data_IF_605674284145
#
_entry.id   IF_605674284145
#
_cell.length_a   1.000
_cell.length_b   1.000
_cell.length_c   1.000
_cell.angle_alpha   90.00
_cell.angle_beta   90.00
_cell.angle_gamma   90.00
#
_symmetry.space_group_name_H-M   'P 1'
#
loop_
_entity.id
_entity.type
_entity.pdbx_description
1 polymer ?
#
# COMPACT_ATOMS: atom_id res chain seq x y z
N UNK A 1 -28.71 6.10 -20.42
CA UNK A 1 -27.37 5.83 -20.61
C UNK A 1 -26.81 5.88 -19.85
N UNK A 2 -25.81 6.52 -19.04
CA UNK A 2 -25.24 6.60 -17.98
C UNK A 2 -25.89 6.51 -16.71
N UNK A 3 -26.32 6.65 -16.24
CA UNK A 3 -27.89 6.37 -15.14
C UNK A 3 -27.94 5.00 -15.07
N UNK A 4 -27.76 4.67 -16.27
CA UNK A 4 -28.14 3.10 -16.65
C UNK A 4 -26.98 1.71 -15.93
N UNK A 5 -25.82 2.54 -16.67
CA UNK A 5 -24.73 1.79 -16.23
C UNK A 5 -24.29 2.24 -14.70
N UNK A 6 -24.61 3.30 -14.36
CA UNK A 6 -24.57 3.68 -13.00
C UNK A 6 -25.11 2.51 -11.80
N UNK A 7 -26.34 1.98 -12.07
CA UNK A 7 -27.60 1.46 -11.68
C UNK A 7 -26.85 0.06 -11.73
N UNK A 8 -26.46 -0.47 -12.91
CA UNK A 8 -26.25 -1.55 -13.20
C UNK A 8 -24.73 -1.90 -12.00
N UNK A 9 -23.85 -1.18 -12.01
CA UNK A 9 -22.99 -1.19 -11.02
C UNK A 9 -23.36 -1.58 -9.52
N UNK A 10 -23.93 -0.27 -9.23
CA UNK A 10 -24.68 -0.44 -8.07
C UNK A 10 -25.30 -1.75 -7.54
N UNK A 11 -26.17 -2.37 -8.17
CA UNK A 11 -26.91 -3.75 -8.36
C UNK A 11 -26.08 -4.53 -8.05
N UNK A 12 -24.27 -4.72 -9.09
CA UNK A 12 -23.12 -6.00 -8.79
C UNK A 12 -22.40 -5.65 -7.28
N UNK A 13 -22.26 -4.39 -6.79
CA UNK A 13 -22.12 -4.01 -5.60
C UNK A 13 -23.21 -4.44 -4.52
N UNK A 14 -24.27 -4.17 -4.86
CA UNK A 14 -25.28 -4.62 -3.69
C UNK A 14 -24.51 -5.36 -2.63
N UNK A 15 -24.42 -6.88 -2.79
CA UNK A 15 -23.84 -7.78 -1.63
C UNK A 15 -22.91 -7.46 -1.19
N UNK A 16 -21.66 -6.69 -1.45
CA UNK A 16 -20.51 -6.12 -1.00
C UNK A 16 -20.70 -5.37 -0.21
N UNK A 17 -21.77 -4.14 -0.29
CA UNK A 17 -22.03 -3.27 0.62
C UNK A 17 -23.12 -3.47 1.64
N UNK A 18 -24.11 -4.52 1.39
CA UNK A 18 -24.72 -5.52 2.81
C UNK A 18 -23.65 -6.11 3.67
N UNK A 19 -22.24 -6.46 3.37
CA UNK A 19 -21.76 -7.46 3.88
C UNK A 19 -20.64 -6.02 4.89
N UNK A 20 -20.40 -5.22 3.66
CA UNK A 20 -19.55 -3.88 4.76
C UNK A 20 -20.36 -3.26 5.59
N UNK A 21 -21.20 -3.57 5.40
CA UNK A 21 -22.65 -2.73 6.93
C UNK A 21 -22.43 -3.82 8.02
N UNK A 22 -22.86 -4.89 7.49
CA UNK A 22 -22.97 -5.63 8.45
C UNK A 22 -21.17 -5.49 9.40
N UNK A 23 -20.50 -5.39 9.18
CA UNK A 23 -18.85 -5.29 9.90
C UNK A 23 -18.79 -4.10 10.21
N UNK A 24 -19.35 -2.82 9.85
CA UNK A 24 -19.42 -1.32 10.62
C UNK A 24 -20.86 -1.95 11.58
N UNK A 25 -21.36 -2.27 11.51
CA UNK A 25 -22.91 -2.78 12.14
C UNK A 25 -21.71 -3.37 13.74
N UNK A 26 -21.37 -4.58 13.52
CA UNK A 26 -20.74 -5.15 14.24
C UNK A 26 -19.39 -4.06 15.03
N UNK A 27 -18.81 -3.74 14.99
CA UNK A 27 -17.57 -2.51 15.30
C UNK A 27 -18.69 -1.46 16.31
N UNK A 28 -19.88 -0.96 15.84
CA UNK A 28 -20.65 -0.73 16.64
C UNK A 28 -20.92 -1.37 17.99
N UNK A 29 -21.45 -1.92 17.35
CA UNK A 29 -21.79 -3.17 18.87
C UNK A 29 -20.04 -3.60 19.69
N UNK A 30 -19.19 -3.53 19.11
CA UNK A 30 -18.04 -3.59 20.01
C UNK A 30 -17.59 -2.56 20.28
N UNK A 31 -17.78 -1.32 20.00
CA UNK A 31 -17.74 -0.19 20.58
C UNK A 31 -19.05 0.21 21.82
N UNK A 32 -19.87 -0.13 21.80
CA UNK A 32 -20.83 -0.09 22.43
C UNK A 32 -20.70 -0.93 23.63
N UNK A 33 -20.07 -1.90 24.36
CA UNK A 33 -19.57 -2.95 25.04
C UNK A 33 -18.19 -2.69 25.51
N UNK A 34 -17.55 -2.23 24.49
CA UNK A 34 -16.01 -1.31 25.01
C UNK A 34 -15.82 -0.33 25.50
N UNK A 35 -16.35 0.11 26.35
CA UNK A 35 -16.66 1.85 27.19
C UNK A 35 -15.22 2.26 27.00
N UNK A 36 -14.69 2.68 26.73
CA UNK A 36 -13.39 3.53 26.90
C UNK A 36 -11.98 2.79 26.57
N UNK A 37 -12.23 2.18 25.52
CA UNK A 37 -10.45 1.59 24.59
C UNK A 37 -10.97 2.23 23.49
N UNK A 38 -9.87 2.40 22.97
CA UNK A 38 -9.34 3.19 21.38
C UNK A 38 -9.59 1.55 20.43
N UNK A 39 -9.41 0.24 20.88
CA UNK A 39 -10.11 -0.56 20.11
C UNK A 39 -11.00 -0.91 18.87
N UNK A 40 -12.37 -0.10 19.45
CA UNK A 40 -13.70 0.03 18.26
C UNK A 40 -12.92 0.95 17.20
N UNK A 41 -12.03 2.06 17.38
CA UNK A 41 -11.85 3.15 16.25
C UNK A 41 -10.93 2.54 15.07
N UNK A 42 -9.84 1.58 15.72
CA UNK A 42 -9.04 0.81 15.37
C UNK A 42 -9.52 -0.43 14.27
N UNK A 43 -10.56 -0.88 14.73
CA UNK A 43 -10.91 -1.80 14.12
C UNK A 43 -12.42 -1.09 12.83
N UNK A 44 -12.37 0.11 12.97
CA UNK A 44 -13.44 0.83 12.07
C UNK A 44 -12.08 1.26 10.80
N UNK A 45 -11.07 1.57 11.32
CA UNK A 45 -10.29 2.16 10.52
C UNK A 45 -9.86 0.90 9.39
N UNK A 46 -9.88 -0.07 10.22
CA UNK A 46 -8.82 -1.88 9.36
C UNK A 46 -10.11 -2.01 8.43
N UNK A 47 -11.68 -1.83 9.14
CA UNK A 47 -12.69 -2.16 7.71
C UNK A 47 -12.28 -1.10 6.86
N UNK A 48 -12.35 0.11 7.04
CA UNK A 48 -12.55 0.52 6.01
C UNK A 48 -11.25 0.99 4.94
N UNK A 49 -10.16 0.20 5.62
CA UNK A 49 -8.93 0.12 4.56
C UNK A 49 -9.89 -1.55 3.69
N UNK A 50 -9.72 -2.29 4.38
CA UNK A 50 -9.75 -3.83 4.02
C UNK A 50 -10.62 -3.35 2.71
N UNK A 51 -12.08 -2.81 2.93
CA UNK A 51 -13.09 -2.17 1.97
C UNK A 51 -12.49 -1.50 0.86
N UNK A 52 -11.80 -0.55 1.21
CA UNK A 52 -11.45 -0.02 0.23
C UNK A 52 -10.86 -0.36 -0.84
N UNK A 53 -10.05 -1.47 -0.60
CA UNK A 53 -9.40 -2.13 -1.55
C UNK A 53 -10.04 -3.25 -2.17
N UNK A 54 -10.82 -3.98 -1.73
CA UNK A 54 -11.69 -4.66 -2.30
C UNK A 54 -13.04 -4.79 -2.81
N UNK A 55 -13.96 -3.03 -2.90
CA UNK A 55 -14.62 -2.60 -3.80
C UNK A 55 -13.85 -2.46 -5.12
N UNK A 56 -12.63 -1.90 -5.70
CA UNK A 56 -12.68 -1.55 -6.64
C UNK A 56 -11.97 -2.48 -7.49
N UNK A 57 -11.75 -4.01 -6.77
CA UNK A 57 -11.81 -5.28 -7.39
C UNK A 57 -13.13 -5.80 -7.93
N UNK A 58 -13.90 -5.87 -7.07
CA UNK A 58 -15.57 -6.36 -7.47
C UNK A 58 -15.79 -5.81 -8.69
N UNK A 59 -15.85 -4.59 -8.52
CA UNK A 59 -16.47 -3.34 -9.23
C UNK A 59 -15.66 -3.74 -10.65
N UNK A 60 -14.24 -3.87 -10.41
CA UNK A 60 -13.59 -4.22 -12.01
C UNK A 60 -13.64 -5.14 -12.54
N UNK A 61 -13.67 -5.78 -12.01
CA UNK A 61 -14.10 -7.47 -12.18
C UNK A 61 -13.65 -8.15 -13.51
N UNK A 62 -14.55 -7.48 -14.82
CA UNK A 62 -14.89 -7.76 -15.71
C UNK A 62 -13.64 -7.44 -16.35
N UNK A 63 -12.16 -6.01 -15.78
CA UNK A 63 -11.41 -6.51 -16.40
C UNK A 63 -10.09 -7.53 -16.56
N UNK A 64 -10.70 -8.71 -15.53
CA UNK A 64 -10.09 -9.62 -15.47
C UNK A 64 -10.25 -11.26 -16.32
N UNK A 65 -11.58 -10.83 -16.67
CA UNK A 65 -12.54 -11.73 -17.90
C UNK A 65 -12.06 -11.10 -18.92
N UNK A 66 -11.46 -11.69 -20.26
CA UNK A 66 -11.36 -11.26 -21.37
C UNK A 66 -12.50 -11.15 -22.44
N UNK A 67 -13.68 -12.43 -22.00
CA UNK A 67 -15.29 -11.92 -22.29
C UNK A 67 -15.93 -10.88 -22.35
N UNK A 68 -16.00 -10.35 -20.76
CA UNK A 68 -16.85 -9.10 -20.51
C UNK A 68 -15.92 -7.90 -20.87
N UNK A 69 -14.30 -8.28 -21.10
CA UNK A 69 -13.38 -6.93 -21.24
C UNK A 69 -14.10 -6.32 -22.80
N UNK A 70 -14.52 -7.29 -23.38
CA UNK A 70 -15.20 -7.26 -24.42
C UNK A 70 -16.08 -6.84 -25.10
N UNK A 71 -17.41 -7.39 -24.57
CA UNK A 71 -18.32 -7.19 -24.63
C UNK A 71 -18.06 -5.42 -23.96
N UNK A 72 -17.36 -5.09 -22.65
CA UNK A 72 -17.45 -3.72 -22.06
C UNK A 72 -16.68 -2.49 -23.13
N UNK A 73 -15.94 -3.26 -23.90
CA UNK A 73 -14.91 -2.49 -25.00
C UNK A 73 -15.84 -2.04 -26.05
N UNK A 74 -17.63 -2.83 -26.37
CA UNK A 74 -18.10 -2.61 -27.48
C UNK A 74 -19.50 -1.77 -27.38
N UNK A 75 -19.48 -1.55 -26.01
CA UNK A 75 -20.67 -0.60 -25.50
C UNK A 75 -20.15 1.58 -26.24
N UNK A 76 -20.94 1.91 -26.27
CA UNK A 76 -20.50 3.52 -26.95
C UNK A 76 -20.42 4.25 -25.86
N UNK A 77 -19.57 3.64 -24.81
CA UNK A 77 -19.50 4.96 -24.19
C UNK A 77 -17.46 5.12 -24.31
N UNK A 78 -16.79 6.47 -23.96
CA UNK A 78 -15.47 6.45 -24.06
C UNK A 78 -15.13 5.99 -22.73
N UNK A 79 -13.61 5.79 -22.78
CA UNK A 79 -12.65 5.35 -21.49
C UNK A 79 -13.16 5.83 -20.52
N UNK A 80 -13.22 7.45 -20.44
CA UNK A 80 -13.18 8.71 -19.13
C UNK A 80 -14.30 8.19 -19.04
N UNK A 81 -15.29 8.48 -19.57
CA UNK A 81 -16.99 8.26 -19.30
C UNK A 81 -17.35 6.73 -18.61
N UNK A 82 -16.64 5.58 -19.07
CA UNK A 82 -16.52 4.42 -18.16
C UNK A 82 -15.55 4.72 -16.74
N UNK A 83 -14.69 5.04 -16.71
CA UNK A 83 -13.89 5.35 -15.67
C UNK A 83 -14.71 6.03 -14.81
N UNK A 84 -14.94 6.87 -14.61
CA UNK A 84 -15.85 7.94 -13.95
C UNK A 84 -16.60 7.52 -13.45
N UNK A 85 -17.70 6.77 -14.09
CA UNK A 85 -18.87 6.01 -13.88
C UNK A 85 -18.49 5.13 -12.42
N UNK A 86 -18.10 4.22 -13.13
CA UNK A 86 -17.35 3.24 -12.12
C UNK A 86 -16.66 4.25 -11.03
N UNK A 87 -15.77 4.42 -10.88
CA UNK A 87 -14.71 5.13 -10.21
C UNK A 87 -15.79 5.77 -8.84
N UNK A 88 -17.01 6.66 -9.27
CA UNK A 88 -18.27 7.73 -8.59
C UNK A 88 -18.66 6.13 -7.69
N UNK A 89 -19.46 5.33 -8.75
CA UNK A 89 -20.34 4.07 -8.07
C UNK A 89 -19.77 3.11 -6.96
N UNK A 90 -18.61 3.12 -7.40
CA UNK A 90 -17.94 2.40 -6.19
C UNK A 90 -17.59 3.00 -4.82
N UNK A 91 -16.85 4.64 -5.04
CA UNK A 91 -16.56 5.13 -4.33
C UNK A 91 -17.73 5.61 -3.08
N UNK A 92 -19.14 5.92 -3.83
CA UNK A 92 -20.80 5.93 -3.46
C UNK A 92 -20.73 4.77 -2.26
N UNK A 93 -20.72 3.39 -2.95
CA UNK A 93 -20.78 2.39 -2.31
C UNK A 93 -19.94 2.07 -0.25
N UNK A 94 -19.02 2.77 -0.28
CA UNK A 94 -18.01 3.16 0.39
C UNK A 94 -18.30 4.45 1.33
N UNK A 95 -18.43 5.74 0.82
CA UNK A 95 -18.92 6.59 1.59
C UNK A 95 -20.19 6.72 2.19
N UNK A 96 -21.51 5.99 2.16
CA UNK A 96 -22.89 6.04 2.06
C UNK A 96 -22.55 5.22 3.62
N UNK A 97 -22.51 4.17 3.61
CA UNK A 97 -22.46 3.20 4.62
C UNK A 97 -21.33 3.82 5.80
N UNK A 98 -20.15 4.73 5.85
CA UNK A 98 -19.83 4.84 6.66
C UNK A 98 -19.91 6.46 6.95
N UNK A 99 -21.12 7.49 6.00
CA UNK A 99 -21.45 8.53 6.57
C UNK A 99 -22.93 7.70 7.38
N UNK A 100 -23.76 6.42 7.17
CA UNK A 100 -24.72 6.18 8.25
C UNK A 100 -23.63 6.06 9.57
N UNK A 101 -22.86 5.49 9.64
CA UNK A 101 -22.05 4.48 10.76
C UNK A 101 -21.57 6.08 11.62
N UNK A 102 -21.32 7.09 10.88
CA UNK A 102 -20.93 8.09 11.62
C UNK A 102 -22.20 8.75 12.33
N UNK A 103 -23.56 8.76 11.65
CA UNK A 103 -24.53 9.41 12.27
C UNK A 103 -25.23 8.87 13.62
N UNK A 104 -25.30 7.22 13.18
CA UNK A 104 -25.36 6.56 14.35
C UNK A 104 -24.60 6.57 15.82
N UNK A 105 -23.47 6.63 15.59
CA UNK A 105 -22.05 6.78 16.58
C UNK A 105 -22.48 8.18 17.01
N UNK A 106 -22.98 9.49 16.51
CA UNK A 106 -23.36 10.51 16.90
C UNK A 106 -24.37 10.45 17.81
N UNK A 107 -25.64 9.93 17.28
CA UNK A 107 -27.10 9.46 18.03
C UNK A 107 -26.97 8.84 18.89
N UNK A 108 -25.81 7.99 19.52
CA UNK A 108 -25.12 7.02 20.54
C UNK A 108 -24.55 7.63 21.69
N UNK A 109 -24.12 8.83 21.30
CA UNK A 109 -24.06 9.55 22.51
C UNK A 109 -22.19 9.58 22.26
N UNK A 110 -21.34 8.88 21.31
CA UNK A 110 -20.17 8.54 21.03
C UNK A 110 -19.26 9.24 20.94
N UNK A 111 -19.69 10.04 19.90
CA UNK A 111 -18.93 10.80 19.10
C UNK A 111 -17.61 10.68 18.74
N UNK A 112 -17.00 9.52 19.01
CA UNK A 112 -15.79 9.03 18.38
C UNK A 112 -15.28 9.37 17.35
N UNK A 113 -16.12 9.09 16.64
CA UNK A 113 -16.04 8.79 14.80
C UNK A 113 -16.09 10.00 14.46
N UNK A 114 -16.95 11.08 14.93
CA UNK A 114 -17.07 12.34 14.23
C UNK A 114 -16.37 13.14 14.22
N UNK A 115 -15.29 13.11 14.97
CA UNK A 115 -13.99 13.94 15.25
C UNK A 115 -12.90 13.32 14.07
N UNK A 116 -13.34 12.21 13.52
CA UNK A 116 -12.07 11.32 12.64
C UNK A 116 -12.84 10.95 11.28
N UNK A 117 -13.66 11.57 10.97
CA UNK A 117 -14.76 11.34 9.66
C UNK A 117 -13.89 12.13 8.25
N UNK A 118 -13.20 13.39 8.74
CA UNK A 118 -12.49 13.63 8.01
C UNK A 118 -11.11 12.60 7.31
N UNK A 119 -10.35 12.25 7.90
CA UNK A 119 -9.14 11.10 8.41
C UNK A 119 -10.51 10.25 7.11
N UNK A 120 -10.81 9.52 7.74
CA UNK A 120 -11.85 8.23 7.46
C UNK A 120 -12.02 8.18 5.57
N UNK A 121 -12.61 9.32 5.32
CA UNK A 121 -13.11 9.92 4.06
C UNK A 121 -11.94 9.74 3.36
N UNK A 122 -10.71 10.49 3.89
CA UNK A 122 -9.60 10.73 3.16
C UNK A 122 -8.82 9.27 3.39
N UNK A 123 -8.79 8.51 3.79
CA UNK A 123 -8.15 7.24 3.93
C UNK A 123 -8.92 6.27 2.71
N UNK A 124 -10.34 6.18 2.74
CA UNK A 124 -11.13 6.08 1.48
C UNK A 124 -10.80 6.22 0.35
N UNK A 125 -10.59 7.73 0.45
CA UNK A 125 -10.07 8.19 -1.54
C UNK A 125 -8.94 8.03 -1.65
N UNK A 126 -7.61 7.85 -0.77
CA UNK A 126 -6.46 7.37 -1.22
C UNK A 126 -6.21 5.60 -1.37
N UNK A 127 -6.81 4.70 -0.66
CA UNK A 127 -6.93 3.35 -0.79
C UNK A 127 -8.35 2.56 -1.80
N UNK A 128 -9.20 3.38 -2.52
CA UNK A 128 -10.10 3.19 -2.93
C UNK A 128 -8.97 3.75 -4.45
N UNK A 129 -8.46 4.68 -4.57
CA UNK A 129 -7.73 4.97 -5.59
C UNK A 129 -6.84 4.28 -5.41
N UNK A 130 -5.68 3.55 -4.80
CA UNK A 130 -5.03 2.57 -5.17
C UNK A 130 -5.59 1.35 -5.78
N UNK A 131 -6.46 0.92 -5.12
CA UNK A 131 -7.16 -0.37 -5.50
C UNK A 131 -7.58 -0.47 -7.11
N UNK A 132 -8.25 0.93 -7.47
CA UNK A 132 -8.66 0.97 -8.73
C UNK A 132 -7.37 0.91 -9.68
N UNK A 133 -6.45 1.79 -9.10
CA UNK A 133 -4.89 1.66 -9.86
C UNK A 133 -3.95 0.11 -10.09
N UNK A 134 -4.39 -0.83 -9.03
CA UNK A 134 -3.96 -1.55 -9.02
C UNK A 134 -4.85 -2.72 -10.21
N UNK A 135 -6.13 -2.42 -10.31
CA UNK A 135 -7.08 -3.42 -10.65
C UNK A 135 -6.82 -2.65 -12.83
N UNK A 136 -6.86 -1.87 -12.61
CA UNK A 136 -5.73 -1.11 -14.02
C UNK A 136 -5.14 -1.72 -14.86
N UNK A 137 -3.63 -2.02 -13.81
CA UNK A 137 -2.43 -2.38 -14.09
C UNK A 137 -2.54 -3.87 -14.17
N UNK A 138 -3.28 -4.82 -13.57
CA UNK A 138 -3.24 -6.28 -13.32
C UNK A 138 -4.20 -6.77 -14.30
N UNK A 139 -4.23 -7.87 -14.44
CA UNK A 139 -4.88 -8.59 -15.53
C UNK A 139 -5.58 -10.27 -14.61
N UNK A 140 -5.56 -10.09 -13.48
CA UNK A 140 -5.97 -10.96 -12.64
C UNK A 140 -6.49 -10.46 -11.09
N UNK A 141 -7.15 -11.33 -10.88
CA UNK A 141 -7.48 -10.99 -9.35
C UNK A 141 -6.13 -11.06 -8.20
N UNK A 142 -5.58 -12.42 -8.71
CA UNK A 142 -4.49 -13.20 -7.91
C UNK A 142 -3.21 -11.82 -8.04
N UNK A 143 -3.48 -11.29 -8.89
CA UNK A 143 -2.15 -10.13 -9.05
C UNK A 143 -2.60 -9.01 -9.04
N UNK A 144 -3.49 -8.61 -8.78
CA UNK A 144 -4.40 -7.38 -7.95
C UNK A 144 -3.81 -7.27 -6.52
N UNK A 145 -4.44 -8.09 -5.99
CA UNK A 145 -4.31 -8.80 -4.89
C UNK A 145 -2.47 -8.67 -4.06
N UNK A 146 -1.79 -9.22 -5.07
CA UNK A 146 -0.29 -9.17 -4.69
C UNK A 146 -0.05 -7.61 -5.19
N UNK A 147 -0.46 -7.34 -5.82
CA UNK A 147 -0.18 -5.53 -6.04
C UNK A 147 -0.36 -4.73 -5.08
N UNK A 148 -1.78 -5.11 -4.68
CA UNK A 148 -2.07 -3.83 -3.66
C UNK A 148 -1.43 -4.23 -2.21
N UNK A 149 -0.80 -5.58 -1.60
CA UNK A 149 0.02 -5.71 -0.67
C UNK A 149 1.25 -5.53 -1.05
N UNK A 150 1.96 -5.14 -2.05
CA UNK A 150 3.57 -4.97 -2.68
C UNK A 150 3.48 -3.36 -2.18
N UNK A 151 2.27 -2.82 -3.15
CA UNK A 151 2.35 -1.33 -2.99
C UNK A 151 2.11 -0.96 -1.29
N UNK A 152 0.88 -1.58 -0.84
CA UNK A 152 1.56 -0.83 1.02
C UNK A 152 2.01 -1.08 1.89
N UNK A 153 2.73 -2.63 1.51
CA UNK A 153 3.84 -3.21 2.81
C UNK A 153 5.02 -2.76 2.22
N UNK A 154 5.73 -2.90 1.02
CA UNK A 154 6.99 -3.28 0.85
C UNK A 154 7.63 -1.67 0.84
N UNK A 155 7.09 -0.58 1.15
CA UNK A 155 7.53 0.76 1.40
C UNK A 155 8.29 1.10 2.79
N UNK A 156 7.08 0.26 3.50
CA UNK A 156 7.38 -0.03 5.40
C UNK A 156 8.54 -0.99 5.53
N UNK A 157 8.30 -2.19 4.86
CA UNK A 157 9.71 -3.08 4.95
C UNK A 157 10.59 -2.41 4.74
N UNK A 158 11.15 -1.76 3.63
CA UNK A 158 12.21 -1.28 2.78
C UNK A 158 12.58 -0.32 4.21
N UNK A 159 12.08 0.69 4.60
CA UNK A 159 12.25 1.32 5.85
C UNK A 159 12.63 1.40 7.25
N UNK A 160 11.53 0.31 7.55
CA UNK A 160 12.04 -0.81 8.81
C UNK A 160 13.82 -1.53 8.34
N UNK A 161 13.89 -2.12 7.46
CA UNK A 161 15.04 -2.58 7.34
C UNK A 161 16.13 -1.73 7.03
N UNK A 162 15.95 -0.80 6.08
CA UNK A 162 17.29 0.79 6.47
C UNK A 162 16.95 0.76 7.95
N UNK A 163 16.17 0.71 8.54
CA UNK A 163 16.90 1.67 10.11
C UNK A 163 17.07 1.00 10.66
N UNK A 164 17.13 -0.53 10.51
CA UNK A 164 17.76 -1.77 11.37
C UNK A 164 18.92 -1.42 11.40
N UNK A 165 19.40 -1.47 9.89
CA UNK A 165 20.93 -1.26 9.24
C UNK A 165 21.59 -0.28 9.78
N UNK A 166 21.06 0.95 9.86
CA UNK A 166 21.92 1.78 10.04
C UNK A 166 22.05 2.34 11.48
N UNK A 167 20.97 1.77 12.13
CA UNK A 167 20.77 1.54 13.73
C UNK A 167 22.28 0.53 14.12
N UNK A 168 22.55 -0.69 13.37
CA UNK A 168 23.69 -1.26 13.67
C UNK A 168 24.96 -0.86 13.00
N UNK A 169 25.21 -0.03 11.96
CA UNK A 169 26.29 0.49 11.38
C UNK A 169 27.00 1.73 11.17
N UNK A 170 25.52 2.48 11.37
CA UNK A 170 26.36 4.11 11.55
C UNK A 170 26.62 4.45 12.91
N UNK A 171 27.74 5.11 13.57
CA UNK A 171 28.24 5.47 14.73
C UNK A 171 27.29 6.51 15.27
N UNK A 172 26.85 6.82 16.54
CA UNK A 172 26.18 7.57 16.81
C UNK A 172 24.75 8.23 16.76
N UNK A 173 24.37 6.97 16.21
CA UNK A 173 22.93 6.90 16.41
C UNK A 173 22.73 5.60 17.10
N UNK A 174 23.00 6.35 18.02
CA UNK A 174 22.29 5.75 19.65
C UNK A 174 20.62 5.94 19.94
N UNK A 175 19.81 4.92 19.68
CA UNK A 175 18.73 4.40 20.42
C UNK A 175 17.80 5.90 19.42
N UNK A 176 18.06 6.17 18.16
CA UNK A 176 17.07 7.29 17.39
C UNK A 176 16.03 6.19 17.25
N UNK A 177 14.79 7.33 18.08
CA UNK A 177 13.19 6.73 18.41
C UNK A 177 12.88 6.56 17.02
N UNK A 178 12.57 5.23 16.74
CA UNK A 178 11.56 4.70 15.67
C UNK A 178 11.04 6.10 14.95
N UNK A 179 11.20 6.67 14.25
CA UNK A 179 10.30 8.21 13.75
C UNK A 179 9.22 7.88 13.06
N UNK A 180 8.06 7.73 13.76
CA UNK A 180 6.65 7.48 14.01
C UNK A 180 6.00 8.83 12.29
N UNK A 181 6.82 9.70 12.42
CA UNK A 181 6.41 10.44 11.56
C UNK A 181 6.88 10.12 10.01
N UNK A 182 7.83 9.56 10.04
CA UNK A 182 8.50 9.11 8.48
C UNK A 182 7.46 7.86 8.12
N UNK A 183 7.01 6.64 9.22
CA UNK A 183 6.27 6.07 8.56
C UNK A 183 5.01 6.65 8.48
N UNK A 184 4.46 8.08 8.82
CA UNK A 184 3.22 8.23 8.74
C UNK A 184 3.37 9.22 7.26
N UNK A 185 4.41 9.18 6.52
CA UNK A 185 4.57 10.03 5.67
C UNK A 185 4.71 8.78 4.48
N UNK A 186 4.78 7.68 4.56
CA UNK A 186 5.10 6.54 3.74
C UNK A 186 3.91 5.98 4.03
N UNK A 187 3.54 5.69 4.88
CA UNK A 187 1.99 4.66 5.03
C UNK A 187 0.78 5.41 5.90
N UNK A 188 -0.10 6.39 4.96
CA UNK A 188 -1.03 7.11 5.66
C UNK A 188 -1.93 6.23 6.52
N UNK A 189 -2.16 4.92 6.14
CA UNK A 189 -2.97 4.10 6.91
C UNK A 189 -2.50 4.26 8.36
N UNK A 190 -1.23 3.88 8.21
CA UNK A 190 -0.64 3.39 9.60
C UNK A 190 -0.74 4.56 10.57
N UNK A 191 -0.47 5.71 10.25
CA UNK A 191 -0.79 7.05 10.88
C UNK A 191 -1.60 7.03 11.33
N UNK A 192 -2.94 7.16 10.38
CA UNK A 192 -4.82 7.10 10.47
C UNK A 192 -5.28 5.86 11.84
N UNK A 193 -4.33 5.00 11.38
CA UNK A 193 -4.92 3.27 12.41
C UNK A 193 -4.11 3.93 13.98
N UNK A 194 -3.38 4.66 14.10
CA UNK A 194 -2.58 4.47 15.26
C UNK A 194 -3.09 6.05 16.45
N UNK A 195 -3.14 7.24 15.67
CA UNK A 195 -3.27 8.41 16.29
C UNK A 195 -4.30 9.37 16.08
N UNK A 196 -5.38 8.39 14.89
CA UNK A 196 -6.19 9.49 14.71
C UNK A 196 -6.16 10.59 13.90
N UNK A 197 -7.06 11.18 13.55
CA UNK A 197 -6.42 13.45 13.02
C UNK A 197 -6.82 13.62 13.96
N UNK A 198 -6.59 13.33 15.48
CA UNK A 198 -6.39 14.49 16.96
C UNK A 198 -5.22 14.79 17.01
N UNK A 199 -5.08 15.79 16.12
CA UNK A 199 -3.20 16.07 16.18
C UNK A 199 -2.59 15.99 15.04
N UNK A 200 -3.30 15.85 13.64
CA UNK A 200 -2.67 16.35 12.43
C UNK A 200 -2.48 17.69 12.24
N UNK A 201 -1.31 18.30 11.89
CA UNK A 201 -1.30 19.43 11.23
C UNK A 201 -1.79 19.57 10.25
N UNK A 202 -2.00 20.53 9.86
CA UNK A 202 -2.85 20.86 8.34
C UNK A 202 -2.20 20.43 7.35
N UNK A 203 -1.07 20.76 7.33
CA UNK A 203 0.23 20.20 6.36
C UNK A 203 -0.18 18.64 5.90
N UNK A 204 -0.29 17.46 6.56
CA UNK A 204 0.07 16.57 6.38
C UNK A 204 -1.55 16.04 5.88
N UNK A 205 -2.66 16.75 6.27
CA UNK A 205 -3.62 16.74 5.77
C UNK A 205 -3.50 17.02 3.68
N UNK A 206 -2.85 18.28 3.86
CA UNK A 206 -2.60 18.54 2.45
C UNK A 206 -1.75 17.61 1.36
N UNK A 207 -0.55 16.91 2.18
CA UNK A 207 -0.08 16.30 2.00
C UNK A 207 -0.40 14.58 1.59
N UNK A 208 -1.50 14.42 2.24
CA UNK A 208 -2.44 13.09 1.69
C UNK A 208 -3.34 13.10 1.17
N UNK A 209 -3.71 14.42 0.83
CA UNK A 209 -4.77 14.92 -0.30
C UNK A 209 -4.17 15.04 -1.25
N UNK A 210 -2.78 15.23 -1.46
CA UNK A 210 -2.14 15.44 -2.72
C UNK A 210 -1.38 14.05 -3.31
N UNK A 211 -1.11 13.12 -2.17
CA UNK A 211 -1.28 11.77 -2.56
C UNK A 211 -1.86 10.59 -3.22
N UNK A 212 -3.29 11.01 -2.25
CA UNK A 212 -4.73 10.52 -3.14
C UNK A 212 -5.05 11.17 -4.58
N UNK A 213 -4.42 12.39 -4.59
CA UNK A 213 -4.63 12.93 -6.27
C UNK A 213 -3.83 12.30 -7.38
N UNK A 214 -2.63 12.19 -6.87
CA UNK A 214 -1.26 11.49 -7.61
C UNK A 214 -2.04 10.14 -7.96
N UNK A 215 -2.52 9.25 -6.93
CA UNK A 215 -2.82 8.20 -7.42
C UNK A 215 -4.03 7.99 -7.96
N UNK A 216 -4.97 8.99 -7.99
CA UNK A 216 -6.19 8.96 -8.34
C UNK A 216 -5.81 9.52 -10.41
N UNK A 217 -4.99 10.49 -10.54
CA UNK A 217 -4.51 10.99 -11.74
C UNK A 217 -3.69 9.16 -12.56
N UNK A 218 -2.94 8.60 -11.63
CA UNK A 218 -2.53 7.56 -12.30
C UNK A 218 -3.27 6.43 -12.47
N UNK A 219 -4.42 6.35 -11.82
CA UNK A 219 -5.50 5.47 -11.84
C UNK A 219 -6.26 5.92 -12.92
N UNK A 220 -6.68 6.92 -13.52
CA UNK A 220 -7.37 7.38 -14.81
C UNK A 220 -6.27 7.56 -16.34
N UNK A 221 -5.20 8.05 -16.14
CA UNK A 221 -4.17 7.62 -16.64
C UNK A 221 -4.00 5.85 -17.44
N UNK A 222 -3.62 5.00 -16.46
CA UNK A 222 -3.95 3.61 -16.28
C UNK A 222 -5.19 3.40 -17.19
N UNK A 223 -6.55 3.63 -17.14
CA UNK A 223 -7.85 3.50 -17.56
C UNK A 223 -7.92 3.60 -18.89
N UNK A 224 -7.29 4.84 -19.09
CA UNK A 224 -7.66 5.66 -20.83
C UNK A 224 -6.50 4.62 -21.67
N UNK A 225 -5.12 4.16 -21.15
CA UNK A 225 -4.57 3.47 -21.82
C UNK A 225 -4.31 1.77 -21.76
N UNK A 226 -5.37 1.22 -21.36
CA UNK A 226 -5.37 0.00 -20.86
C UNK A 226 -5.64 -0.64 -22.42
N UNK A 227 -5.43 -1.39 -22.99
CA UNK A 227 -5.72 -2.30 -24.23
C UNK A 227 -5.69 -3.36 -23.63
N UNK A 228 -7.17 -4.24 -24.27
CA UNK A 228 -7.80 -5.52 -24.13
C UNK A 228 -6.81 -6.57 -24.14
N UNK A 229 -5.73 -6.35 -25.07
CA UNK A 229 -5.17 -7.70 -25.24
C UNK A 229 -3.60 -8.02 -24.78
N UNK A 230 -2.92 -6.74 -23.84
CA UNK A 230 -1.74 -7.36 -23.23
C UNK A 230 -2.07 -7.49 -21.69
N UNK A 231 -1.02 -8.90 -22.06
CA UNK A 231 -1.03 -10.03 -20.62
C UNK A 231 0.33 -10.20 -20.76
N UNK A 232 1.24 -9.17 -19.94
CA UNK A 232 2.48 -9.55 -19.64
C UNK A 232 2.66 -10.30 -18.01
N UNK A 233 2.66 -11.22 -18.34
CA UNK A 233 3.20 -12.05 -16.97
C UNK A 233 1.98 -11.47 -15.66
N UNK A 234 0.48 -11.53 -15.61
CA UNK A 234 -0.22 -10.93 -15.16
C UNK A 234 -0.48 -9.14 -14.93
N UNK A 235 0.36 -8.60 -15.90
CA UNK A 235 0.50 -7.23 -15.43
C UNK A 235 0.24 -6.99 -16.89
N UNK A 236 -0.74 -5.47 -17.27
CA UNK A 236 -0.87 -4.49 -18.18
C UNK A 236 -0.01 -4.00 -19.03
N UNK A 237 0.91 -3.61 -18.51
CA UNK A 237 2.23 -2.98 -19.08
C UNK A 237 3.14 -3.63 -18.49
N UNK A 238 4.37 -4.24 -19.72
CA UNK A 238 5.66 -4.85 -19.25
C UNK A 238 6.76 -4.00 -18.46
N UNK A 239 6.94 -2.90 -18.24
CA UNK A 239 7.88 -2.19 -17.60
C UNK A 239 7.37 -1.99 -16.38
N UNK A 240 5.73 -1.52 -15.84
CA UNK A 240 5.32 -2.04 -14.17
C UNK A 240 5.77 -3.38 -14.05
N UNK A 241 5.20 -4.17 -14.94
CA UNK A 241 5.64 -5.73 -13.77
C UNK A 241 6.92 -5.76 -13.84
N UNK A 242 8.02 -5.16 -14.29
CA UNK A 242 9.51 -5.34 -13.74
C UNK A 242 9.99 -4.68 -12.53
N UNK A 243 9.10 -3.51 -13.04
CA UNK A 243 9.45 -2.29 -11.81
C UNK A 243 8.67 -2.72 -10.30
N UNK A 244 7.39 -3.77 -10.64
CA UNK A 244 6.87 -4.12 -9.51
C UNK A 244 7.59 -5.53 -9.16
N UNK A 245 8.19 -6.36 -9.84
CA UNK A 245 8.73 -7.33 -9.12
C UNK A 245 10.42 -7.18 -8.56
N UNK A 246 11.56 -5.63 -9.02
CA UNK A 246 12.35 -5.31 -8.24
C UNK A 246 12.11 -4.88 -6.82
N UNK A 247 10.75 -4.37 -6.64
CA UNK A 247 10.25 -3.81 -5.41
C UNK A 247 10.18 -5.04 -4.76
N UNK A 248 9.48 -6.22 -5.04
CA UNK A 248 9.16 -7.64 -4.61
C UNK A 248 10.82 -7.97 -4.04
N UNK A 249 11.81 -8.18 -4.72
CA UNK A 249 12.48 -8.88 -4.56
C UNK A 249 13.24 -7.79 -3.34
N UNK A 250 13.60 -6.54 -3.55
CA UNK A 250 13.92 -5.98 -2.63
C UNK A 250 13.82 -5.89 -1.36
N UNK A 251 12.24 -5.82 -1.22
CA UNK A 251 11.57 -5.84 0.11
C UNK A 251 12.25 -7.38 0.75
N UNK A 252 11.70 -8.56 0.32
CA UNK A 252 11.56 -10.05 -0.03
C UNK A 252 13.22 -10.07 1.04
N UNK A 253 14.03 -9.51 0.08
CA UNK A 253 15.57 -9.70 0.64
C UNK A 253 15.87 -9.03 1.74
N UNK A 254 15.40 -7.74 2.05
CA UNK A 254 15.40 -6.79 3.44
C UNK A 254 14.98 -7.71 4.55
N UNK A 255 13.49 -8.34 4.11
CA UNK A 255 13.07 -8.68 5.40
C UNK A 255 13.69 -9.90 5.89
N UNK A 256 14.32 -10.88 4.84
CA UNK A 256 14.86 -12.18 5.19
C UNK A 256 15.82 -11.51 5.74
N UNK A 257 16.79 -10.26 5.25
CA UNK A 257 17.91 -10.20 6.07
C UNK A 257 17.75 -9.37 7.76
N UNK A 258 16.29 -8.70 7.78
CA UNK A 258 16.01 -8.59 8.97
C UNK A 258 15.83 -9.65 10.02
N UNK A 259 14.67 -10.65 9.45
CA UNK A 259 14.62 -11.93 10.52
C UNK A 259 15.81 -12.31 10.79
N UNK A 260 16.97 -12.70 9.89
CA UNK A 260 18.39 -13.07 9.85
C UNK A 260 18.88 -12.60 10.72
N UNK A 261 18.39 -11.06 11.46
CA UNK A 261 18.87 -10.55 12.24
C UNK A 261 19.86 -11.53 13.48
N UNK A 262 20.75 -12.21 13.30
CA UNK A 262 21.71 -12.91 13.85
C UNK A 262 22.42 -11.41 14.51
N UNK A 263 23.01 -11.22 15.63
CA UNK A 263 23.84 -10.13 15.72
C UNK A 263 24.90 -9.88 14.88
N UNK A 264 24.93 -8.98 13.64
CA UNK A 264 25.33 -9.05 12.63
C UNK A 264 26.62 -8.25 12.98
N UNK A 265 27.95 -8.62 13.82
CA UNK A 265 28.73 -8.02 14.49
C UNK A 265 29.81 -7.28 13.28
N UNK A 266 29.71 -7.14 12.18
CA UNK A 266 30.43 -6.96 10.86
C UNK A 266 29.35 -6.95 9.75
N UNK A 267 30.44 -6.04 9.00
CA UNK A 267 29.38 -5.17 7.86
C UNK A 267 29.64 -6.41 6.76
N UNK A 268 30.96 -7.36 6.83
CA UNK A 268 31.30 -8.44 5.82
C UNK A 268 29.91 -9.54 5.66
N UNK A 269 29.63 -10.15 7.02
CA UNK A 269 28.58 -11.20 7.19
C UNK A 269 27.45 -10.45 6.57
N UNK A 270 26.12 -9.26 7.19
CA UNK A 270 25.80 -8.36 6.38
C UNK A 270 25.32 -8.35 5.32
N UNK A 271 26.07 -8.02 4.21
CA UNK A 271 26.56 -8.35 2.92
C UNK A 271 26.27 -9.74 2.40
N UNK A 272 26.92 -10.45 2.94
CA UNK A 272 26.53 -12.01 2.23
C UNK A 272 25.52 -12.12 2.72
N UNK A 273 25.03 -11.97 3.93
CA UNK A 273 23.52 -12.58 3.92
C UNK A 273 22.35 -11.23 3.25
N UNK A 274 22.92 -10.35 3.02
CA UNK A 274 21.71 -9.66 1.96
C UNK A 274 22.06 -10.48 0.56
N UNK A 275 23.23 -10.88 0.29
CA UNK A 275 23.65 -11.67 -1.40
C UNK A 275 22.77 -12.75 -0.95
N UNK A 276 22.76 -13.27 -0.21
CA UNK A 276 21.93 -14.59 -0.70
C UNK A 276 20.58 -14.51 -0.71
N UNK A 277 19.96 -13.82 0.92
CA UNK A 277 18.72 -13.43 1.02
C UNK A 277 18.39 -12.93 -0.77
N UNK A 278 19.06 -12.02 -1.65
CA UNK A 278 18.20 -11.41 -3.09
C UNK A 278 18.06 -12.67 -4.08
N UNK A 279 19.75 -13.10 -3.47
CA UNK A 279 18.92 -14.44 -4.82
C UNK A 279 17.96 -15.35 -4.32
N UNK A 280 17.99 -15.49 -3.39
CA UNK A 280 16.55 -16.70 -2.95
C UNK A 280 15.88 -15.88 -3.05
N UNK A 281 14.97 -14.84 -2.94
CA UNK A 281 14.10 -13.92 -3.41
C UNK A 281 14.00 -13.91 -4.47
N UNK A 282 14.89 -13.37 -5.14
CA UNK A 282 14.67 -13.70 -7.18
C UNK A 282 14.32 -15.12 -7.33
N UNK A 283 14.73 -15.91 -6.88
CA UNK A 283 14.45 -17.50 -7.12
C UNK A 283 12.90 -17.41 -7.21
N UNK A 284 12.39 -17.39 -5.92
CA UNK A 284 11.33 -17.72 -5.69
C UNK A 284 9.96 -16.58 -6.47
N UNK A 285 10.31 -15.77 -6.71
CA UNK A 285 9.30 -14.57 -7.61
C UNK A 285 9.46 -14.67 -8.91
N UNK A 286 10.81 -15.82 -9.36
CA UNK A 286 11.02 -15.65 -11.18
C UNK A 286 10.34 -17.01 -11.19
N UNK A 287 10.39 -17.91 -9.89
CA UNK A 287 9.83 -19.22 -10.12
C UNK A 287 7.97 -18.96 -10.33
N UNK A 288 7.70 -17.94 -9.28
CA UNK A 288 6.30 -17.73 -9.32
C UNK A 288 5.53 -17.62 -10.41
N UNK A 289 6.61 -16.31 -11.06
CA UNK A 289 5.79 -15.54 -12.55
C UNK A 289 6.17 -16.71 -13.74
N UNK A 290 6.73 -17.49 -13.68
CA UNK A 290 7.43 -17.92 -15.49
C UNK A 290 6.75 -19.35 -14.96
N UNK A 291 7.17 -20.14 -14.06
CA UNK A 291 7.16 -21.30 -13.69
C UNK A 291 7.93 -22.29 -14.57
N UNK A 292 8.69 -21.87 -14.80
CA UNK A 292 10.30 -22.00 -15.52
C UNK A 292 11.32 -20.78 -14.64
N UNK A 293 12.40 -21.72 -14.63
CA UNK A 293 13.81 -20.68 -13.88
C UNK A 293 14.60 -20.95 -15.11
N UNK A 294 14.77 -19.04 -15.14
CA UNK A 294 15.97 -18.73 -15.91
C UNK A 294 17.38 -18.44 -15.07
N UNK A 295 17.98 -19.36 -15.10
CA UNK A 295 19.01 -19.07 -14.17
C UNK A 295 19.93 -17.94 -14.77
N UNK A 296 20.25 -17.64 -15.91
CA UNK A 296 21.04 -16.10 -16.33
C UNK A 296 20.30 -15.30 -15.63
N UNK A 297 18.91 -15.39 -16.29
CA UNK A 297 18.30 -14.46 -15.83
C UNK A 297 18.15 -13.50 -14.42
N UNK A 298 18.30 -14.90 -13.49
CA UNK A 298 18.04 -14.60 -12.13
C UNK A 298 19.60 -13.70 -11.88
N UNK A 299 20.67 -14.66 -12.16
CA UNK A 299 22.04 -13.86 -11.73
C UNK A 299 22.10 -12.42 -12.30
N UNK A 300 21.43 -12.07 -13.05
CA UNK A 300 21.89 -10.85 -14.10
C UNK A 300 21.18 -9.59 -12.79
N UNK A 301 19.65 -10.13 -12.65
CA UNK A 301 18.71 -9.03 -11.54
C UNK A 301 19.39 -9.24 -9.99
N UNK A 302 19.48 -10.45 -9.54
CA UNK A 302 20.05 -10.59 -8.06
C UNK A 302 21.17 -9.55 -8.18
N UNK A 303 22.44 -10.08 -8.94
CA UNK A 303 23.58 -9.09 -8.92
C UNK A 303 24.03 -7.52 -9.27
N UNK A 304 22.49 -7.05 -10.00
CA UNK A 304 21.98 -5.83 -10.48
C UNK A 304 21.22 -5.28 -8.72
N UNK A 305 20.88 -5.91 -8.35
CA UNK A 305 20.17 -5.83 -6.86
C UNK A 305 21.15 -5.35 -6.14
N UNK A 306 21.34 -6.55 -5.93
CA UNK A 306 23.25 -6.75 -4.60
C UNK A 306 23.85 -5.49 -5.27
N UNK A 307 24.34 -5.02 -6.14
CA UNK A 307 25.04 -3.60 -6.00
C UNK A 307 24.21 -2.75 -5.89
N UNK A 308 23.01 -2.46 -6.48
CA UNK A 308 22.21 -1.02 -5.89
C UNK A 308 22.05 -0.60 -4.79
N UNK A 309 21.82 -2.02 -3.82
CA UNK A 309 21.74 -1.97 -2.48
C UNK A 309 22.76 -1.78 -1.93
N UNK A 310 24.06 -2.27 -2.10
CA UNK A 310 25.32 -1.77 -1.89
C UNK A 310 25.69 -0.24 -1.90
N UNK A 311 25.27 0.27 -3.25
CA UNK A 311 25.63 1.54 -3.71
C UNK A 311 24.85 2.62 -2.76
N UNK A 312 23.74 2.16 -2.38
CA UNK A 312 22.81 3.13 -1.54
C UNK A 312 22.82 2.86 -0.12
N UNK A 313 23.81 1.52 0.51
CA UNK A 313 23.75 1.61 1.53
C UNK A 313 25.16 2.47 1.57
N UNK A 314 26.41 2.85 1.11
CA UNK A 314 27.79 2.83 1.27
C UNK A 314 27.53 4.84 1.15
N UNK A 315 26.85 5.09 -0.18
CA UNK A 315 26.32 6.54 0.17
C UNK A 315 25.53 7.00 0.81
N UNK A 316 24.77 6.19 1.59
CA UNK A 316 23.85 7.16 2.69
C UNK A 316 24.60 7.11 3.87
N UNK A 317 25.64 5.84 3.83
CA UNK A 317 26.51 6.33 5.40
C UNK A 317 27.61 7.10 5.31
N UNK A 318 28.29 7.25 3.82
CA UNK A 318 28.70 8.20 4.17
C UNK A 318 28.31 9.76 4.05
N UNK A 319 27.36 10.09 3.32
CA UNK A 319 26.18 10.79 3.74
C UNK A 319 25.98 11.29 5.34
N UNK A 320 25.83 10.45 5.91
CA UNK A 320 25.00 10.53 7.54
C UNK A 320 26.72 10.09 8.33
N UNK A 321 27.90 10.04 8.09
CA UNK A 321 28.59 9.83 9.15
C UNK A 321 29.53 11.49 8.60
N UNK A 322 29.46 11.76 7.95
CA UNK A 322 29.66 13.54 7.27
C UNK A 322 28.61 14.71 8.19
N UNK A 323 27.26 13.94 8.51
CA UNK A 323 26.58 15.15 8.88
C UNK A 323 26.25 15.41 10.64
N UNK A 324 26.84 13.85 11.03
CA UNK A 324 27.09 14.11 12.79
C UNK A 324 28.21 15.58 13.22
N UNK A 325 27.89 16.57 14.35
CA UNK A 325 28.64 17.15 14.38
C UNK A 325 29.65 16.60 14.97
N UNK A 326 31.02 17.53 14.29
CA UNK A 326 32.11 16.67 15.53
C UNK A 326 32.47 17.45 16.91
N UNK A 327 31.22 17.98 17.46
CA UNK A 327 31.50 18.27 18.64
C UNK A 327 30.81 16.89 19.81
N UNK A 328 29.87 16.28 18.95
CA UNK A 328 29.50 14.94 19.59
C UNK A 328 30.20 13.71 19.74
N UNK A 329 31.70 13.80 19.52
CA UNK A 329 32.94 12.75 19.16
C UNK A 329 33.36 12.68 20.85
N UNK A 330 33.39 13.55 21.33
CA UNK A 330 33.79 13.97 22.76
C UNK A 330 33.16 13.17 23.94
N UNK A 331 31.98 12.19 23.81
CA UNK A 331 30.98 12.33 25.09
C UNK A 331 31.71 10.80 24.81
N UNK A 332 31.81 10.05 24.05
CA UNK A 332 31.76 8.62 23.94
C UNK A 332 33.06 8.06 25.17
N UNK A 333 33.85 8.51 25.97
CA UNK A 333 35.26 8.21 26.81
C UNK A 333 35.10 7.36 27.71
N UNK A 334 33.98 7.85 28.64
CA UNK A 334 33.85 7.36 29.68
C UNK A 334 32.79 6.53 30.19
N UNK A 335 32.48 5.62 30.08
CA UNK A 335 32.27 4.32 30.61
C UNK A 335 32.43 3.03 30.60
#
# INVERSE_FOLDING_TARGET
>A
MMISLLKNDLKQLKNTVVIFSGFLALSLVISLISFHSDVPVGMFYLIILLYSLVVPMVNLSYLFDQTQQTHFSSLPYTKIQSFMIRYLSGLLCIIIPVIIYCIVDVILGQGLVLKNCSSAILMIWIYYSLGNLAAYLTTSVIMDIILQIVINISPFIIYMSLFSVYQTFVRGIISADFSMEVVSIILPAFRLFIGGLSGLSSYYLLLYAGYGLVIFIMAFLASSNRECVNNYHGFTYKIIGEVIKLICIISVSWLITSILDIPVQSLKSFIIINIIATFVATFIIQFIQSKRIRYVLCIVQGTLIVLVTIVIFIGSKGYLENYIPHDIKAVEINS
#
